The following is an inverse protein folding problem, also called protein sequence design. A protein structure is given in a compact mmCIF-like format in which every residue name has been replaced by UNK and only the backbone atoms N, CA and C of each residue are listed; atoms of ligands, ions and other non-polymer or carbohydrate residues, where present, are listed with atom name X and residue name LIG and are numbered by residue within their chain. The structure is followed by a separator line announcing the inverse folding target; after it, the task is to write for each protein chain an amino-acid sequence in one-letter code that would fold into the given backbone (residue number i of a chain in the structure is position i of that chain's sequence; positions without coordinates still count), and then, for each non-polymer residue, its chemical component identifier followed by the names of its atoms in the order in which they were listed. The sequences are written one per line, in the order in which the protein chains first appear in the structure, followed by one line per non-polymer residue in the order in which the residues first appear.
data_IF_733165963875
#
_entry.id   IF_733165963875
#
_cell.length_a   1.000
_cell.length_b   1.000
_cell.length_c   1.000
_cell.angle_alpha   90.00
_cell.angle_beta   90.00
_cell.angle_gamma   90.00
#
_symmetry.space_group_name_H-M   'P 1'
#
loop_
_entity.id
_entity.type
_entity.pdbx_description
1 polymer ?
#
# COMPACT_ATOMS: atom_id res chain seq x y z
N UNK A 1 35.27 -23.68 36.62
CA UNK A 1 35.35 -22.36 36.34
C UNK A 1 35.00 -21.22 35.59
N UNK A 2 33.12 -21.54 35.28
CA UNK A 2 32.81 -20.91 34.10
C UNK A 2 31.75 -20.09 34.44
N UNK A 3 31.97 -18.56 33.99
CA UNK A 3 31.05 -17.43 33.39
C UNK A 3 30.14 -17.48 32.76
N UNK A 4 28.70 -17.77 32.83
CA UNK A 4 27.45 -17.46 32.34
C UNK A 4 26.98 -16.35 31.31
N UNK A 5 26.55 -16.73 30.46
CA UNK A 5 25.95 -16.39 29.45
C UNK A 5 24.79 -16.34 29.99
N UNK A 6 23.91 -15.43 30.42
CA UNK A 6 22.67 -15.28 31.10
C UNK A 6 21.68 -15.15 29.12
N UNK A 7 21.25 -16.43 28.79
CA UNK A 7 19.99 -16.69 27.98
C UNK A 7 18.88 -16.02 28.82
N UNK A 8 18.26 -14.86 28.07
CA UNK A 8 17.14 -15.10 28.80
C UNK A 8 16.06 -15.63 28.25
N UNK A 9 15.89 -16.43 28.82
CA UNK A 9 14.19 -17.39 28.35
C UNK A 9 13.27 -16.33 27.65
N UNK A 10 12.69 -16.60 26.05
CA UNK A 10 11.91 -16.22 25.32
C UNK A 10 10.67 -16.38 26.21
N UNK A 11 10.02 -16.11 26.93
CA UNK A 11 8.40 -16.13 27.75
C UNK A 11 7.63 -15.97 26.19
N UNK A 12 6.72 -16.79 25.82
CA UNK A 12 5.97 -16.86 25.19
C UNK A 12 4.85 -16.23 25.78
N UNK A 13 3.46 -16.18 25.13
CA UNK A 13 2.62 -15.88 25.74
C UNK A 13 1.91 -17.18 26.28
N UNK A 14 2.03 -18.07 26.31
CA UNK A 14 2.19 -19.57 27.00
C UNK A 14 2.72 -19.67 28.12
N UNK A 15 4.08 -18.86 27.82
CA UNK A 15 4.76 -19.58 29.40
C UNK A 15 3.91 -18.40 30.71
N UNK A 16 3.68 -17.69 30.56
CA UNK A 16 2.57 -16.79 31.15
C UNK A 16 1.23 -17.36 31.46
N UNK A 17 1.00 -18.55 31.15
CA UNK A 17 -0.66 -18.96 30.88
C UNK A 17 -0.27 -20.56 31.78
N UNK A 18 0.75 -20.92 31.75
CA UNK A 18 1.24 -22.09 32.14
C UNK A 18 1.05 -22.28 34.19
N UNK A 19 1.78 -20.54 34.20
CA UNK A 19 1.86 -20.49 35.67
C UNK A 19 0.31 -20.58 37.01
N UNK A 20 -0.84 -20.26 36.25
CA UNK A 20 -2.02 -20.27 37.06
C UNK A 20 -2.40 -21.61 37.45
N UNK A 21 -2.58 -21.77 38.77
CA UNK A 21 -2.88 -23.81 38.87
C UNK A 21 -4.56 -23.97 39.52
N UNK A 22 -5.10 -22.68 38.76
CA UNK A 22 -6.86 -22.39 38.53
C UNK A 22 -7.71 -22.86 37.10
N UNK A 23 -6.94 -23.55 36.72
CA UNK A 23 -7.26 -24.23 35.31
C UNK A 23 -7.16 -25.68 34.80
N UNK A 24 -7.92 -26.69 34.95
CA UNK A 24 -7.95 -27.80 34.67
C UNK A 24 -7.90 -28.16 33.58
N UNK A 25 -7.02 -28.90 33.03
CA UNK A 25 -6.33 -29.63 31.47
C UNK A 25 -6.99 -30.76 31.12
N UNK A 26 -8.15 -31.14 31.99
CA UNK A 26 -8.53 -32.54 31.42
C UNK A 26 -9.60 -32.42 30.20
N UNK A 27 -9.91 -31.32 29.89
CA UNK A 27 -11.20 -31.47 29.19
C UNK A 27 -10.83 -31.03 27.54
N UNK A 28 -11.15 -32.50 27.03
CA UNK A 28 -11.51 -32.46 25.47
C UNK A 28 -11.94 -31.00 24.19
N UNK A 29 -11.83 -30.13 24.90
CA UNK A 29 -12.38 -29.01 23.89
C UNK A 29 -11.16 -27.76 24.78
N UNK A 30 -9.96 -28.37 25.54
CA UNK A 30 -9.41 -27.11 25.89
C UNK A 30 -9.99 -25.22 24.84
N UNK A 31 -9.31 -25.76 23.91
CA UNK A 31 -9.21 -24.32 22.87
C UNK A 31 -10.40 -23.57 22.95
N UNK A 32 -11.28 -24.57 22.86
CA UNK A 32 -12.57 -23.52 22.97
C UNK A 32 -12.98 -22.82 24.16
N UNK A 33 -12.71 -23.71 25.69
CA UNK A 33 -12.83 -23.09 26.81
C UNK A 33 -11.72 -21.90 26.67
N UNK A 34 -10.59 -22.26 26.50
CA UNK A 34 -9.38 -21.20 26.51
C UNK A 34 -10.09 -20.06 26.03
N UNK A 35 -10.41 -20.28 24.56
CA UNK A 35 -10.99 -18.76 23.62
C UNK A 35 -12.17 -18.24 24.29
N UNK A 36 -12.90 -18.70 24.83
CA UNK A 36 -14.30 -17.87 25.85
C UNK A 36 -13.20 -17.61 26.52
N UNK A 37 -12.69 -18.42 27.71
CA UNK A 37 -12.60 -18.08 28.74
C UNK A 37 -11.12 -16.25 28.48
N UNK A 38 -10.21 -16.43 27.46
CA UNK A 38 -9.54 -15.51 27.47
C UNK A 38 -9.99 -13.87 26.31
N UNK A 39 -11.73 -14.31 25.97
CA UNK A 39 -12.15 -13.21 25.37
C UNK A 39 -12.86 -12.43 26.40
N UNK A 40 -13.41 -13.82 27.62
CA UNK A 40 -14.12 -12.63 28.66
C UNK A 40 -12.97 -12.03 29.94
N UNK A 41 -11.86 -12.35 29.56
CA UNK A 41 -10.51 -11.97 30.96
C UNK A 41 -9.74 -10.61 30.12
N UNK A 42 -9.84 -10.87 28.84
CA UNK A 42 -9.04 -9.42 27.61
C UNK A 42 -9.66 -8.70 27.01
N UNK A 43 -10.28 -8.12 27.76
CA UNK A 43 -10.45 -6.69 27.18
C UNK A 43 -9.63 -5.99 25.77
N UNK A 44 -9.64 -6.38 24.82
CA UNK A 44 -8.71 -5.94 23.82
C UNK A 44 -8.09 -4.45 23.53
N UNK A 45 -9.67 -3.19 24.02
CA UNK A 45 -9.35 -1.92 24.44
C UNK A 45 -8.65 -2.15 25.73
N UNK A 46 -8.72 -2.56 26.49
CA UNK A 46 -8.02 -2.22 27.77
C UNK A 46 -6.59 -2.49 27.40
N UNK A 47 -6.11 -3.74 26.89
CA UNK A 47 -4.86 -3.94 26.90
C UNK A 47 -4.42 -3.12 25.76
N UNK A 48 -5.11 -2.30 25.02
CA UNK A 48 -4.20 -1.33 24.48
C UNK A 48 -4.11 -0.35 24.94
N UNK A 49 -5.37 0.48 25.54
CA UNK A 49 -5.21 1.63 26.09
C UNK A 49 -4.54 1.59 27.90
N UNK A 50 -4.21 0.42 28.30
CA UNK A 50 -3.54 0.37 29.73
C UNK A 50 -4.79 0.62 30.81
N UNK A 51 -4.46 0.47 31.85
CA UNK A 51 -5.38 0.57 33.00
C UNK A 51 -6.07 1.84 32.95
N UNK A 52 -5.65 2.75 32.73
CA UNK A 52 -5.91 4.48 33.14
C UNK A 52 -6.45 5.52 32.30
N UNK A 53 -7.40 4.40 31.17
CA UNK A 53 -8.23 4.87 30.33
C UNK A 53 -9.63 4.80 30.57
N UNK A 54 -10.11 5.62 30.05
CA UNK A 54 -12.23 5.95 30.20
C UNK A 54 -12.67 4.71 28.79
N UNK A 55 -12.66 2.97 29.16
CA UNK A 55 -13.19 2.75 27.61
C UNK A 55 -14.75 3.42 27.41
N UNK A 56 -15.33 3.83 27.94
CA UNK A 56 -16.39 4.94 27.06
C UNK A 56 -16.37 5.82 26.10
N UNK A 57 -14.98 6.04 25.87
CA UNK A 57 -14.58 7.19 25.16
C UNK A 57 -13.65 6.69 24.29
N UNK A 58 -13.56 5.74 24.02
CA UNK A 58 -12.82 4.69 22.72
C UNK A 58 -13.76 3.91 22.03
N UNK A 59 -14.06 3.46 21.18
CA UNK A 59 -14.39 2.25 20.24
C UNK A 59 -13.26 2.05 19.29
N UNK A 60 -13.05 0.28 18.99
CA UNK A 60 -12.51 0.00 17.66
C UNK A 60 -13.19 -0.16 16.70
N UNK A 61 -12.55 -0.21 15.18
CA UNK A 61 -14.04 -0.92 14.02
C UNK A 61 -14.23 -2.39 14.61
N UNK A 62 -15.40 -2.35 14.28
CA UNK A 62 -16.17 -4.26 14.30
C UNK A 62 -15.53 -4.79 13.26
N UNK A 63 -14.78 -4.54 12.81
CA UNK A 63 -13.84 -5.54 11.81
C UNK A 63 -12.32 -5.67 12.05
N UNK A 64 -12.05 -5.27 13.32
CA UNK A 64 -10.52 -5.21 14.06
C UNK A 64 -10.63 -5.89 14.72
N UNK A 65 -10.31 -7.48 14.48
CA UNK A 65 -10.36 -8.78 15.28
C UNK A 65 -9.07 -9.47 14.97
N UNK A 66 -8.16 -9.19 14.20
CA UNK A 66 -6.74 -9.44 13.95
C UNK A 66 -5.97 -9.54 15.27
N UNK A 67 -5.11 -10.50 15.56
CA UNK A 67 -3.78 -10.03 16.64
C UNK A 67 -2.83 -8.87 16.38
N UNK A 68 -3.06 -8.95 14.52
CA UNK A 68 -2.25 -7.86 14.12
C UNK A 68 -2.25 -6.66 13.84
N UNK A 69 -3.95 -6.85 14.09
CA UNK A 69 -4.35 -4.89 13.57
C UNK A 69 -4.42 -4.71 15.50
N UNK A 70 -4.75 -5.60 16.28
CA UNK A 70 -4.31 -4.74 17.66
C UNK A 70 -3.64 -4.45 18.07
N UNK A 71 -2.52 -5.04 17.76
CA UNK A 71 -0.89 -4.87 17.71
C UNK A 71 -0.12 -3.51 17.25
N UNK A 72 -0.94 -2.90 15.74
CA UNK A 72 -1.12 -2.08 15.33
C UNK A 72 -1.86 -1.00 15.85
N UNK A 73 -3.27 -1.05 16.26
CA UNK A 73 -3.38 -0.19 16.88
C UNK A 73 -3.49 0.14 17.94
N UNK A 74 -2.48 -0.44 19.05
CA UNK A 74 -1.50 -0.67 20.14
C UNK A 74 -0.51 0.28 19.57
N UNK A 75 0.57 0.29 18.62
CA UNK A 75 1.69 1.10 18.41
C UNK A 75 1.41 2.50 17.94
N UNK A 76 0.46 2.57 16.72
CA UNK A 76 -0.10 4.15 16.97
C UNK A 76 -0.92 4.65 18.18
N UNK A 77 -1.12 4.40 19.01
CA UNK A 77 -1.79 4.70 20.26
C UNK A 77 -0.84 5.08 21.31
N UNK A 78 0.28 4.46 21.40
CA UNK A 78 1.27 4.27 21.93
C UNK A 78 2.44 5.58 21.85
N UNK A 79 2.18 6.06 20.17
CA UNK A 79 3.07 6.78 19.67
C UNK A 79 2.06 8.20 19.81
N UNK A 80 1.17 8.09 19.63
CA UNK A 80 0.54 9.33 19.80
C UNK A 80 -0.83 9.83 21.21
N UNK A 81 -0.86 9.47 21.80
CA UNK A 81 -1.81 8.82 23.55
C UNK A 81 -1.99 10.69 23.77
N UNK A 82 -0.45 11.30 23.89
CA UNK A 82 0.20 12.33 24.28
C UNK A 82 -0.77 13.65 23.65
N UNK A 83 -1.17 13.19 22.73
CA UNK A 83 -1.91 14.15 21.68
C UNK A 83 -3.36 13.39 21.06
N UNK A 84 -4.61 13.79 21.84
CA UNK A 84 -5.36 12.66 21.58
C UNK A 84 -6.70 13.60 20.98
N UNK A 85 -6.43 14.86 20.17
CA UNK A 85 -7.01 15.48 18.94
C UNK A 85 -6.01 15.06 17.42
N UNK A 86 -4.68 15.03 17.59
CA UNK A 86 -3.76 14.34 16.71
C UNK A 86 -4.15 12.84 16.69
N UNK A 87 -4.24 12.13 17.79
CA UNK A 87 -4.80 10.87 17.78
C UNK A 87 -5.62 10.49 16.57
N UNK A 88 -7.02 11.05 16.94
CA UNK A 88 -8.45 11.03 16.53
C UNK A 88 -8.04 11.15 14.32
N UNK A 89 -7.24 12.32 14.53
CA UNK A 89 -7.08 12.60 13.21
C UNK A 89 -6.52 11.71 11.92
N UNK A 90 -5.72 10.85 12.65
CA UNK A 90 -4.76 10.01 12.59
C UNK A 90 -4.94 8.25 12.06
N UNK A 91 -5.47 7.86 13.40
CA UNK A 91 -5.50 6.88 14.11
C UNK A 91 -6.34 6.03 12.71
N UNK A 92 -5.82 4.61 12.61
CA UNK A 92 -6.40 4.04 11.68
C UNK A 92 -7.51 3.03 12.20
N UNK A 93 -7.27 2.75 13.34
CA UNK A 93 -8.16 1.16 13.63
C UNK A 93 -9.12 1.50 15.02
N UNK A 94 -9.23 3.06 15.47
CA UNK A 94 -10.05 3.15 15.99
C UNK A 94 -11.51 4.04 15.40
N UNK A 95 -12.42 3.75 15.45
CA UNK A 95 -13.97 4.36 15.19
C UNK A 95 -14.18 5.62 15.97
N UNK A 96 -14.22 5.69 17.07
CA UNK A 96 -14.24 6.79 18.30
C UNK A 96 -13.22 6.73 18.88
N UNK A 97 -12.53 8.36 19.41
CA UNK A 97 -11.18 8.26 20.06
C UNK A 97 -12.00 9.98 21.23
N UNK A 98 -11.61 9.60 22.08
CA UNK A 98 -12.34 10.97 23.38
C UNK A 98 -14.25 11.07 22.55
N UNK A 99 -14.87 10.18 22.44
CA UNK A 99 -16.50 10.02 22.09
C UNK A 99 -16.67 10.78 20.65
N UNK A 100 -15.62 11.31 20.03
CA UNK A 100 -15.67 11.70 18.52
C UNK A 100 -15.34 10.43 17.80
N UNK A 101 -15.82 10.66 16.35
CA UNK A 101 -15.45 9.73 15.23
C UNK A 101 -14.07 10.15 14.58
N UNK A 102 -13.50 9.53 14.58
CA UNK A 102 -12.02 9.50 14.09
C UNK A 102 -12.10 10.13 12.57
N UNK A 103 -10.77 10.37 11.88
CA UNK A 103 -11.33 10.76 10.97
C UNK A 103 -10.89 9.43 9.64
N UNK A 104 -10.69 8.49 10.54
CA UNK A 104 -10.58 7.21 9.19
C UNK A 104 -12.14 6.76 9.30
N UNK A 105 -12.93 7.15 10.40
CA UNK A 105 -14.39 6.49 10.21
C UNK A 105 -14.80 7.60 8.56
N UNK A 106 -14.47 8.52 8.65
CA UNK A 106 -15.16 9.45 7.40
C UNK A 106 -14.40 9.21 6.11
N UNK A 107 -13.16 9.05 6.38
CA UNK A 107 -12.35 8.57 4.74
C UNK A 107 -12.94 7.15 4.29
N UNK A 108 -13.01 6.11 5.51
CA UNK A 108 -13.11 4.49 5.17
C UNK A 108 -14.27 4.66 4.35
N UNK A 109 -15.51 5.30 4.64
CA UNK A 109 -16.83 5.52 4.15
C UNK A 109 -16.75 6.24 2.44
N UNK A 110 -15.61 6.83 1.81
CA UNK A 110 -15.50 7.05 0.53
C UNK A 110 -15.43 6.20 -0.29
N UNK A 111 -16.32 4.97 0.06
CA UNK A 111 -16.23 3.56 -0.53
C UNK A 111 -15.61 3.43 -2.19
N UNK A 112 -14.93 2.58 -2.32
CA UNK A 112 -14.21 2.21 -3.62
C UNK A 112 -14.85 0.68 -4.33
N UNK A 113 -14.53 0.74 -5.57
CA UNK A 113 -15.04 -0.31 -5.96
C UNK A 113 -14.46 -1.75 -5.60
N UNK A 114 -15.09 -2.89 -4.41
CA UNK A 114 -14.61 -3.93 -4.12
C UNK A 114 -14.13 -4.08 -2.35
N UNK A 115 -14.41 -2.54 -2.19
CA UNK A 115 -14.27 -2.55 -0.95
C UNK A 115 -15.41 -3.46 0.27
N UNK A 116 -14.36 -3.77 1.31
CA UNK A 116 -14.89 -4.55 2.46
C UNK A 116 -14.44 -3.98 3.93
N UNK A 117 -15.88 -3.51 4.80
CA UNK A 117 -15.38 -2.89 5.92
C UNK A 117 -14.67 -1.77 5.84
N UNK A 118 -13.92 -0.93 6.47
CA UNK A 118 -13.07 0.10 6.87
C UNK A 118 -11.81 -0.16 6.34
N UNK A 119 -11.08 -1.67 6.00
CA UNK A 119 -9.64 -1.41 5.70
C UNK A 119 -9.00 -1.46 4.26
N UNK A 120 -9.51 -1.70 3.45
CA UNK A 120 -9.33 -1.64 2.25
C UNK A 120 -9.90 -0.74 1.06
N UNK A 121 -9.48 -0.68 0.35
CA UNK A 121 -10.15 0.11 -1.13
C UNK A 121 -10.52 1.54 -1.05
N UNK A 122 -11.00 2.20 0.22
CA UNK A 122 -11.32 3.40 0.43
C UNK A 122 -10.79 4.80 -0.87
N UNK A 123 -11.27 5.60 -0.89
CA UNK A 123 -10.22 6.85 -1.59
C UNK A 123 -9.94 6.37 -2.71
N UNK A 124 -8.87 6.85 -3.41
CA UNK A 124 -8.59 6.36 -4.79
C UNK A 124 -7.27 5.16 -4.98
N UNK A 125 -7.51 4.25 -3.51
CA UNK A 125 -6.84 2.90 -3.46
C UNK A 125 -7.18 1.85 -4.41
N UNK A 126 -8.75 1.81 -4.80
CA UNK A 126 -9.21 1.42 -5.98
C UNK A 126 -9.46 1.52 -7.33
N UNK A 127 -8.52 2.96 -7.04
CA UNK A 127 -8.51 3.37 -8.92
C UNK A 127 -7.25 2.40 -9.67
N UNK A 128 -7.60 1.99 -11.08
CA UNK A 128 -6.97 0.64 -11.44
C UNK A 128 -6.19 -0.35 -10.88
N UNK A 129 -7.09 -2.01 -11.09
CA UNK A 129 -7.13 -2.72 -10.36
C UNK A 129 -5.62 -3.28 -10.47
N UNK A 130 -4.58 -3.05 -9.57
CA UNK A 130 -3.41 -3.60 -9.06
C UNK A 130 -3.57 -4.55 -8.37
N UNK A 131 -2.68 -5.92 -8.08
CA UNK A 131 -2.84 -7.23 -8.11
C UNK A 131 -1.13 -6.95 -7.28
N UNK A 132 -1.87 -7.85 -5.88
CA UNK A 132 -0.39 -7.63 -4.78
C UNK A 132 -0.38 -6.39 -3.92
N UNK A 133 -1.52 -5.70 -3.64
CA UNK A 133 -1.36 -4.32 -2.79
C UNK A 133 -1.42 -4.89 -1.41
N UNK A 134 -1.05 -4.28 -0.36
CA UNK A 134 -1.55 -4.28 0.96
C UNK A 134 -2.67 -3.16 1.32
N UNK A 135 -3.24 -3.70 2.65
CA UNK A 135 -4.33 -2.31 3.02
C UNK A 135 -4.10 -1.34 3.54
N UNK A 136 -4.62 -0.44 3.00
CA UNK A 136 -4.41 1.02 3.22
C UNK A 136 -4.58 1.44 5.07
N UNK A 137 -5.51 0.65 5.74
CA UNK A 137 -5.39 0.80 7.09
C UNK A 137 -4.77 0.30 7.77
N UNK A 138 -3.32 -0.62 7.00
CA UNK A 138 -2.35 -1.12 8.13
C UNK A 138 -1.49 -0.46 7.83
N UNK A 139 -1.26 0.23 6.71
CA UNK A 139 -0.15 1.29 6.40
C UNK A 139 -0.44 2.71 6.93
N UNK A 140 -1.52 2.65 7.30
CA UNK A 140 -1.49 4.75 8.41
C UNK A 140 -0.78 3.81 9.63
N UNK A 141 -1.63 2.78 10.37
CA UNK A 141 -1.00 2.77 11.78
C UNK A 141 0.78 2.84 11.52
N UNK A 142 1.05 2.02 10.72
CA UNK A 142 2.82 1.57 10.30
C UNK A 142 3.10 3.27 10.13
N UNK A 143 2.42 4.18 9.38
CA UNK A 143 3.26 5.57 9.37
C UNK A 143 2.87 6.21 10.72
N UNK A 144 1.93 5.75 11.80
CA UNK A 144 1.71 6.47 13.00
C UNK A 144 2.62 5.76 13.96
N UNK A 145 2.73 4.71 13.42
CA UNK A 145 3.52 4.03 14.74
C UNK A 145 5.63 4.55 14.20
N UNK A 146 5.64 5.09 13.21
CA UNK A 146 6.90 5.71 12.92
C UNK A 146 6.80 7.58 13.37
N UNK A 147 5.70 8.22 13.59
CA UNK A 147 5.73 8.90 13.72
C UNK A 147 6.03 10.15 12.97
N UNK A 148 5.56 10.11 12.08
CA UNK A 148 6.25 11.11 11.06
C UNK A 148 5.11 11.81 10.65
N UNK A 149 5.30 13.13 10.64
CA UNK A 149 4.63 14.35 10.61
C UNK A 149 5.47 15.66 9.64
N UNK A 150 4.35 16.54 9.17
CA UNK A 150 4.94 17.67 8.43
C UNK A 150 5.74 17.60 7.56
N UNK A 151 7.05 17.91 7.63
CA UNK A 151 7.79 17.95 6.80
C UNK A 151 8.86 16.38 6.66
N UNK A 152 8.63 15.52 7.61
CA UNK A 152 9.20 14.46 7.57
C UNK A 152 9.22 13.38 6.44
N UNK A 153 9.60 12.79 5.74
CA UNK A 153 9.43 12.05 4.72
C UNK A 153 9.57 10.56 4.91
N UNK A 154 8.36 9.85 4.62
CA UNK A 154 8.10 8.63 4.04
C UNK A 154 8.60 8.09 3.07
N UNK A 155 9.32 6.99 2.66
CA UNK A 155 10.11 6.40 1.28
C UNK A 155 9.19 5.00 1.59
N UNK A 156 8.66 4.81 0.24
CA UNK A 156 8.11 3.46 -0.62
C UNK A 156 8.95 2.76 -1.73
N UNK A 157 10.30 2.20 -1.45
CA UNK A 157 11.18 1.92 -2.25
C UNK A 157 10.28 1.10 -3.50
N UNK A 158 9.43 0.57 -3.47
CA UNK A 158 8.62 -0.22 -4.08
C UNK A 158 7.22 0.02 -4.42
N UNK A 159 7.12 1.51 -4.83
CA UNK A 159 5.97 2.05 -4.82
C UNK A 159 4.60 1.26 -4.97
N UNK A 160 4.66 0.60 -6.61
CA UNK A 160 3.50 -0.24 -6.76
C UNK A 160 2.72 0.88 -7.46
N UNK A 161 1.57 0.73 -6.80
CA UNK A 161 0.05 1.72 -6.96
C UNK A 161 0.20 2.66 -5.90
N UNK A 162 1.34 2.51 -5.06
CA UNK A 162 1.05 4.20 -4.66
C UNK A 162 0.47 3.75 -3.13
N UNK A 163 -0.05 3.16 -2.54
CA UNK A 163 -0.68 3.16 -1.18
C UNK A 163 -0.11 3.47 -0.09
N UNK A 164 1.55 4.01 0.20
CA UNK A 164 1.85 4.23 0.78
C UNK A 164 1.69 5.66 1.05
N UNK A 165 1.84 6.19 -0.33
CA UNK A 165 2.22 7.85 -0.70
C UNK A 165 0.39 8.34 -0.13
N UNK A 166 -0.46 7.76 -0.62
CA UNK A 166 -1.86 7.99 -0.43
C UNK A 166 -1.71 7.81 1.19
N UNK A 167 -1.55 6.85 2.09
CA UNK A 167 -1.90 7.18 2.90
C UNK A 167 -1.17 8.23 3.91
N UNK A 168 0.16 8.67 3.07
CA UNK A 168 0.86 9.86 3.80
C UNK A 168 0.41 10.91 3.31
N UNK A 169 0.28 11.27 2.53
CA UNK A 169 -0.42 12.56 1.70
C UNK A 169 -1.46 12.70 2.85
N UNK A 170 -2.56 11.94 3.25
CA UNK A 170 -3.82 11.61 3.89
C UNK A 170 -3.43 12.11 5.41
N UNK A 171 -2.50 11.77 5.92
CA UNK A 171 -2.10 12.11 7.36
C UNK A 171 -1.23 13.07 7.52
N UNK A 172 -0.87 13.77 6.35
CA UNK A 172 -0.47 15.33 6.43
C UNK A 172 1.16 15.08 6.36
N UNK A 173 1.59 14.14 6.19
CA UNK A 173 3.35 13.66 5.80
C UNK A 173 3.81 13.81 3.97
N UNK A 174 4.68 14.27 4.01
CA UNK A 174 5.16 13.92 2.87
C UNK A 174 6.13 12.43 2.39
N UNK A 175 5.72 12.30 1.17
CA UNK A 175 6.27 10.80 1.03
C UNK A 175 7.19 10.90 -0.35
N UNK A 176 8.24 10.12 -0.45
CA UNK A 176 8.82 9.61 -1.74
C UNK A 176 8.74 8.25 -2.14
N UNK A 177 8.11 7.91 -2.99
CA UNK A 177 8.15 6.23 -4.15
C UNK A 177 9.32 6.60 -5.31
N UNK A 178 9.49 5.42 -5.25
CA UNK A 178 10.55 5.00 -6.16
C UNK A 178 9.76 3.37 -6.85
N UNK A 179 9.78 4.08 -8.24
CA UNK A 179 9.29 2.42 -9.04
C UNK A 179 9.82 2.84 -10.33
N UNK A 180 10.28 1.32 -10.39
CA UNK A 180 11.00 0.89 -12.09
C UNK A 180 10.02 0.74 -12.63
N UNK A 181 8.69 0.53 -12.53
CA UNK A 181 7.53 0.44 -13.95
C UNK A 181 7.32 2.25 -14.02
N UNK A 182 7.36 2.56 -15.38
CA UNK A 182 7.02 3.79 -15.85
C UNK A 182 5.57 3.83 -15.68
N UNK A 183 4.72 2.48 -16.13
CA UNK A 183 3.22 2.59 -16.35
C UNK A 183 2.59 2.99 -14.50
N UNK A 184 3.13 2.54 -13.64
CA UNK A 184 2.94 2.14 -12.34
C UNK A 184 3.31 3.72 -11.82
N UNK A 185 4.33 4.20 -12.28
CA UNK A 185 4.51 5.97 -11.99
C UNK A 185 4.01 6.39 -12.39
N UNK A 186 3.45 6.65 -13.38
CA UNK A 186 1.99 7.14 -14.05
C UNK A 186 0.84 7.13 -13.21
N UNK A 187 0.04 5.50 -12.95
CA UNK A 187 -0.87 5.29 -12.44
C UNK A 187 -0.92 6.19 -10.66
N UNK A 188 -0.06 5.95 -10.40
CA UNK A 188 -0.06 6.20 -8.29
C UNK A 188 0.40 7.53 -8.80
N UNK A 189 1.02 8.07 -9.63
CA UNK A 189 0.29 10.03 -9.71
C UNK A 189 -0.71 10.48 -10.17
N UNK A 190 -1.36 9.85 -10.72
CA UNK A 190 -2.84 10.33 -11.41
C UNK A 190 -3.92 10.23 -9.74
N UNK A 191 -3.72 8.52 -9.04
CA UNK A 191 -4.36 8.47 -8.06
C UNK A 191 -4.19 9.57 -6.75
N UNK A 192 -2.60 9.95 -6.73
CA UNK A 192 -2.30 11.31 -5.78
C UNK A 192 -3.25 12.49 -6.38
N UNK A 193 -2.80 12.79 -8.03
CA UNK A 193 -3.68 14.51 -8.36
C UNK A 193 -5.37 14.04 -8.09
N UNK A 194 -5.44 12.96 -7.92
CA UNK A 194 -7.15 12.71 -8.11
C UNK A 194 -7.43 12.84 -6.89
N UNK A 195 -6.84 13.10 -5.36
CA UNK A 195 -6.89 13.69 -4.17
C UNK A 195 -7.39 14.84 -3.74
N UNK A 196 -7.02 15.96 -5.17
CA UNK A 196 -6.82 16.99 -5.05
C UNK A 196 -7.66 17.98 -6.24
N UNK A 197 -8.72 16.72 -6.52
CA UNK A 197 -9.60 16.66 -7.84
C UNK A 197 -10.33 18.28 -7.40
N UNK A 198 -10.87 19.28 -7.78
CA UNK A 198 -12.39 20.15 -7.18
C UNK A 198 -13.58 19.41 -8.32
N UNK A 199 -14.08 18.74 -7.54
CA UNK A 199 -14.92 17.59 -8.37
C UNK A 199 -16.48 18.76 -8.69
N UNK A 200 -16.75 19.75 -8.10
CA UNK A 200 -17.73 20.32 -8.59
C UNK A 200 -17.38 21.02 -10.20
N UNK A 201 -15.76 21.60 -10.42
CA UNK A 201 -15.48 22.09 -11.63
C UNK A 201 -15.52 21.05 -12.46
N UNK A 202 -14.74 19.80 -11.63
CA UNK A 202 -14.80 18.55 -12.92
C UNK A 202 -15.86 18.22 -13.67
N UNK A 203 -17.04 18.12 -12.56
CA UNK A 203 -17.81 17.94 -12.98
C UNK A 203 -19.24 19.26 -13.89
N UNK A 204 -18.79 19.86 -13.99
CA UNK A 204 -19.01 21.44 -14.86
C UNK A 204 -18.84 21.03 -15.57
N UNK A 205 -17.35 20.43 -16.60
CA UNK A 205 -17.10 20.91 -17.41
C UNK A 205 -16.72 19.40 -18.50
N UNK A 206 -17.13 18.22 -17.40
CA UNK A 206 -17.15 17.00 -18.25
C UNK A 206 -18.57 16.11 -17.68
N UNK A 207 -19.26 16.31 -19.10
CA UNK A 207 -20.93 15.95 -19.24
C UNK A 207 -20.28 14.30 -19.48
N UNK A 208 -21.46 13.40 -19.23
CA UNK A 208 -21.73 12.07 -19.50
C UNK A 208 -21.68 12.39 -21.06
N UNK A 209 -22.54 13.27 -21.75
CA UNK A 209 -22.50 13.91 -23.05
C UNK A 209 -21.32 13.48 -23.84
N UNK A 210 -20.19 13.40 -22.95
CA UNK A 210 -18.61 14.01 -23.76
C UNK A 210 -17.65 12.09 -23.65
N UNK A 211 -18.56 11.54 -23.10
CA UNK A 211 -18.07 9.92 -23.14
C UNK A 211 -17.86 9.24 -24.15
N UNK A 212 -18.63 9.23 -25.25
CA UNK A 212 -18.15 8.99 -26.90
C UNK A 212 -17.41 9.54 -27.02
N UNK A 213 -17.24 10.49 -27.24
CA UNK A 213 -15.89 11.42 -27.72
C UNK A 213 -14.79 11.33 -27.05
N UNK A 214 -14.61 11.07 -25.98
CA UNK A 214 -13.39 10.46 -25.03
C UNK A 214 -12.95 9.69 -25.07
N UNK A 215 -14.24 8.67 -25.14
CA UNK A 215 -13.77 6.94 -25.33
C UNK A 215 -13.23 7.22 -26.87
N UNK A 216 -13.79 7.45 -27.96
CA UNK A 216 -12.94 7.74 -29.21
C UNK A 216 -12.14 8.17 -29.21
N UNK A 217 -11.56 9.13 -28.46
CA UNK A 217 -10.34 9.44 -28.66
C UNK A 217 -9.08 8.44 -28.64
N UNK A 218 -9.29 7.56 -26.76
CA UNK A 218 -8.03 7.01 -25.88
C UNK A 218 -7.84 5.90 -27.45
N UNK A 219 -9.67 5.50 -27.59
CA UNK A 219 -9.58 3.97 -28.93
C UNK A 219 -8.43 4.05 -29.78
N UNK A 220 -8.90 5.59 -30.61
CA UNK A 220 -8.02 5.46 -31.76
C UNK A 220 -6.89 6.00 -31.31
N UNK A 221 -6.12 6.51 -30.33
CA UNK A 221 -5.08 6.92 -30.10
C UNK A 221 -4.13 5.72 -30.23
N UNK A 222 -4.96 4.09 -29.36
CA UNK A 222 -4.37 3.24 -29.25
C UNK A 222 -3.45 2.32 -30.33
N UNK A 223 -4.17 3.28 -31.88
CA UNK A 223 -3.55 2.50 -32.98
C UNK A 223 -1.87 2.76 -33.61
N UNK A 224 -1.52 4.24 -33.62
CA UNK A 224 -0.68 4.92 -33.14
C UNK A 224 0.62 4.28 -31.97
N UNK A 225 -0.09 4.79 -30.97
CA UNK A 225 0.84 4.46 -29.62
C UNK A 225 1.44 2.96 -29.72
N UNK A 226 0.65 1.43 -30.35
CA UNK A 226 0.99 0.26 -30.33
C UNK A 226 2.11 0.38 -31.45
N UNK A 227 2.43 1.36 -32.49
CA UNK A 227 3.10 0.93 -33.44
C UNK A 227 4.56 1.70 -32.92
N UNK A 228 4.65 3.00 -31.93
CA UNK A 228 5.27 3.76 -31.33
C UNK A 228 5.81 3.25 -30.01
N UNK A 229 7.20 2.39 -30.38
CA UNK A 229 7.53 1.94 -28.94
C UNK A 229 7.80 3.61 -27.91
N UNK A 230 7.53 3.46 -26.65
CA UNK A 230 7.98 4.53 -25.90
C UNK A 230 9.45 4.03 -24.87
N UNK A 231 10.28 4.29 -25.60
CA UNK A 231 11.51 4.43 -25.14
C UNK A 231 11.62 4.72 -23.37
N UNK A 232 11.20 4.61 -22.90
CA UNK A 232 10.99 5.12 -21.13
C UNK A 232 12.68 4.47 -20.10
N UNK A 233 13.19 4.61 -19.62
CA UNK A 233 13.93 4.36 -18.49
C UNK A 233 14.09 4.75 -17.24
N UNK A 234 14.39 3.70 -16.82
CA UNK A 234 14.64 4.41 -14.91
C UNK A 234 15.79 5.57 -14.92
N UNK A 235 15.80 6.59 -14.42
CA UNK A 235 16.82 8.23 -14.87
C UNK A 235 15.80 8.50 -13.67
N UNK A 236 15.48 8.57 -12.49
CA UNK A 236 14.99 8.99 -11.58
C UNK A 236 14.25 10.04 -12.06
N UNK A 237 13.30 10.37 -13.26
CA UNK A 237 13.19 11.48 -13.64
C UNK A 237 11.26 11.57 -12.69
N UNK A 238 10.88 12.43 -12.57
CA UNK A 238 9.46 12.50 -11.99
C UNK A 238 7.96 12.13 -12.61
N UNK A 239 7.51 11.26 -11.99
CA UNK A 239 6.37 10.89 -12.72
C UNK A 239 5.54 12.24 -13.19
N UNK A 240 5.89 13.69 -12.49
CA UNK A 240 5.03 14.56 -13.11
C UNK A 240 5.18 14.39 -14.67
N UNK A 241 6.77 15.48 -14.59
CA UNK A 241 7.23 15.22 -16.08
C UNK A 241 7.50 14.00 -17.23
N UNK A 242 7.15 12.31 -16.32
CA UNK A 242 6.77 11.76 -17.56
C UNK A 242 5.32 11.36 -18.34
N UNK A 243 4.10 12.43 -17.38
CA UNK A 243 3.26 12.90 -17.90
C UNK A 243 2.97 13.64 -18.52
N UNK A 244 3.43 14.95 -18.32
CA UNK A 244 3.98 16.06 -19.42
C UNK A 244 4.47 15.24 -20.78
N UNK A 245 5.21 15.00 -20.70
CA UNK A 245 5.66 14.12 -21.90
C UNK A 245 4.88 13.46 -22.68
N UNK A 246 4.42 12.46 -21.78
CA UNK A 246 3.41 11.45 -22.73
C UNK A 246 2.27 11.63 -22.86
N UNK A 247 1.81 13.36 -22.39
CA UNK A 247 0.67 14.26 -23.34
C UNK A 247 1.48 15.32 -24.59
N UNK A 248 2.59 15.58 -24.39
CA UNK A 248 3.13 16.75 -25.51
C UNK A 248 3.42 15.73 -26.66
N UNK A 249 4.46 14.42 -26.38
CA UNK A 249 5.10 13.53 -27.50
C UNK A 249 4.34 12.73 -27.83
N UNK A 250 3.25 11.87 -27.08
CA UNK A 250 2.36 10.60 -27.64
C UNK A 250 1.32 10.73 -27.84
N UNK A 251 0.31 12.06 -27.31
CA UNK A 251 -1.19 12.00 -27.73
C UNK A 251 -0.66 12.94 -28.78
N UNK A 252 -1.88 13.13 -29.88
CA UNK A 252 -2.20 14.16 -30.46
C UNK A 252 -3.12 15.16 -30.09
N UNK A 253 -2.80 16.39 -30.54
CA UNK A 253 -3.80 17.39 -30.01
C UNK A 253 -5.35 17.64 -30.17
N UNK A 254 -6.03 17.72 -29.30
CA UNK A 254 -7.46 17.55 -29.10
C UNK A 254 -7.85 18.02 -28.25
N UNK A 255 -9.82 18.34 -28.04
CA UNK A 255 -10.36 19.29 -26.70
C UNK A 255 -10.13 18.65 -25.79
N UNK A 256 -9.00 17.29 -25.67
CA UNK A 256 -9.01 16.71 -24.15
C UNK A 256 -7.67 17.45 -23.64
N UNK A 257 -6.58 18.00 -24.56
CA UNK A 257 -5.71 18.78 -24.03
C UNK A 257 -5.91 19.83 -23.66
N UNK A 258 -6.69 20.61 -24.17
CA UNK A 258 -7.58 22.28 -23.41
C UNK A 258 -7.92 21.52 -21.64
N UNK A 259 -7.84 20.52 -21.47
CA UNK A 259 -8.46 20.41 -19.75
C UNK A 259 -7.15 20.36 -19.19
N UNK A 260 -7.47 20.50 -17.82
CA UNK A 260 -6.51 20.53 -16.91
C UNK A 260 -5.55 19.31 -16.77
N UNK A 261 -4.12 18.78 -16.67
CA UNK A 261 -3.09 18.03 -16.12
C UNK A 261 -3.97 17.15 -15.68
N UNK A 262 -4.32 17.11 -14.43
CA UNK A 262 -4.86 16.10 -13.52
C UNK A 262 -6.20 15.73 -14.21
N UNK A 263 -7.03 16.43 -14.92
CA UNK A 263 -8.42 15.77 -15.82
C UNK A 263 -8.42 15.01 -16.77
N UNK A 264 -7.71 14.93 -17.81
CA UNK A 264 -6.77 14.65 -18.82
C UNK A 264 -6.18 13.11 -18.60
N UNK A 265 -5.68 12.98 -17.24
CA UNK A 265 -4.81 12.12 -17.18
C UNK A 265 -5.84 11.46 -16.28
N UNK A 266 -6.53 11.61 -14.99
CA UNK A 266 -7.91 10.95 -14.80
C UNK A 266 -8.67 10.03 -15.99
N UNK A 267 -9.13 10.90 -16.87
CA UNK A 267 -9.54 10.30 -18.04
C UNK A 267 -8.96 9.32 -18.65
N UNK A 268 -7.64 9.04 -18.80
CA UNK A 268 -7.03 7.98 -19.29
C UNK A 268 -6.76 7.13 -18.33
N UNK A 269 -6.99 7.51 -16.65
CA UNK A 269 -6.69 6.32 -15.84
C UNK A 269 -8.09 5.00 -16.23
N UNK A 270 -9.45 6.15 -16.43
CA UNK A 270 -10.83 5.42 -16.30
C UNK A 270 -10.21 4.99 -17.88
N UNK A 271 -10.13 5.20 -18.45
CA UNK A 271 -9.56 4.28 -19.96
C UNK A 271 -9.10 3.11 -19.91
N UNK A 272 -7.91 3.36 -19.11
CA UNK A 272 -7.04 2.15 -18.86
C UNK A 272 -7.81 0.86 -18.30
N UNK A 273 -8.66 1.25 -17.35
CA UNK A 273 -9.55 0.62 -16.34
C UNK A 273 -10.09 -0.26 -16.55
N UNK A 274 -10.99 1.00 -17.90
CA UNK A 274 -11.56 0.10 -18.43
C UNK A 274 -11.28 -1.29 -19.88
N UNK A 275 -10.10 -0.71 -20.17
CA UNK A 275 -9.11 -1.83 -21.49
C UNK A 275 -8.79 -3.14 -20.39
N UNK A 276 -8.30 -2.74 -19.04
CA UNK A 276 -7.95 -4.03 -17.96
C UNK A 276 -9.43 -4.53 -18.00
N UNK A 277 -10.61 -4.35 -17.27
CA UNK A 277 -11.70 -4.78 -17.17
C UNK A 277 -12.34 -5.52 -18.62
N UNK A 278 -12.22 -5.09 -19.67
CA UNK A 278 -12.32 -6.04 -21.05
C UNK A 278 -11.64 -7.00 -21.26
N UNK A 279 -10.62 -7.34 -20.70
CA UNK A 279 -9.71 -7.81 -21.37
C UNK A 279 -10.00 -9.13 -20.06
N UNK A 280 -9.78 -8.84 -18.82
CA UNK A 280 -10.23 -10.24 -18.27
C UNK A 280 -11.42 -10.56 -18.05
N UNK A 281 -12.42 -9.64 -18.13
CA UNK A 281 -14.01 -10.37 -17.93
C UNK A 281 -14.37 -10.70 -19.50
N UNK A 282 -13.56 -10.93 -20.35
CA UNK A 282 -14.27 -10.97 -21.80
C UNK A 282 -14.43 -13.04 -21.25
N UNK A 283 -15.37 -13.32 -22.00
CA UNK A 283 -16.08 -14.68 -21.72
C UNK A 283 -16.59 -15.10 -20.28
N UNK A 284 -16.99 -13.98 -19.71
CA UNK A 284 -17.42 -14.28 -18.46
C UNK A 284 -18.97 -13.69 -18.39
N UNK A 285 -19.56 -14.18 -17.45
CA UNK A 285 -21.04 -13.34 -17.18
C UNK A 285 -21.00 -11.97 -16.71
N UNK A 286 -19.93 -11.64 -16.70
CA UNK A 286 -19.74 -9.66 -15.97
C UNK A 286 -19.25 -9.21 -17.77
N UNK A 287 -18.78 -9.86 -18.89
CA UNK A 287 -18.55 -9.35 -20.34
C UNK A 287 -19.68 -8.31 -20.52
N UNK A 288 -19.02 -7.10 -20.65
CA UNK A 288 -19.51 -6.03 -21.52
C UNK A 288 -19.04 -5.32 -22.58
N UNK A 289 -19.25 -4.53 -23.36
CA UNK A 289 -18.89 -4.00 -24.52
C UNK A 289 -17.45 -3.10 -23.75
N UNK A 290 -16.74 -2.61 -24.07
CA UNK A 290 -15.23 -1.63 -23.81
C UNK A 290 -15.64 -0.70 -23.63
N UNK A 291 -17.07 0.38 -24.30
CA UNK A 291 -17.62 1.42 -24.10
C UNK A 291 -18.13 1.76 -22.82
N UNK A 292 -18.39 0.43 -22.68
CA UNK A 292 -19.90 0.32 -21.50
C UNK A 292 -18.80 0.41 -19.96
N UNK A 293 -17.77 -0.67 -20.05
CA UNK A 293 -16.83 -0.29 -19.04
C UNK A 293 -16.12 0.90 -18.66
N UNK A 294 -15.96 2.00 -20.12
CA UNK A 294 -15.50 3.01 -19.47
C UNK A 294 -16.61 3.90 -19.18
N UNK A 295 -17.67 3.80 -19.41
CA UNK A 295 -18.74 4.57 -18.80
C UNK A 295 -19.35 4.70 -17.69
N UNK A 296 -19.24 2.87 -16.89
CA UNK A 296 -19.52 2.26 -15.39
C UNK A 296 -18.58 2.74 -15.05
N UNK A 297 -17.26 2.60 -14.93
CA UNK A 297 -15.84 3.44 -14.04
C UNK A 297 -15.91 4.97 -14.39
N UNK A 298 -16.00 5.15 -15.45
CA UNK A 298 -16.48 7.20 -15.50
C UNK A 298 -17.03 7.57 -14.13
N UNK A 299 -18.27 6.87 -13.84
CA UNK A 299 -19.81 6.87 -12.85
C UNK A 299 -18.90 6.73 -11.51
N UNK A 300 -18.26 5.43 -11.47
CA UNK A 300 -17.99 5.54 -10.06
C UNK A 300 -16.94 5.90 -9.54
N UNK A 301 -15.39 5.98 -10.36
CA UNK A 301 -14.89 7.24 -10.22
C UNK A 301 -15.04 8.35 -10.09
N UNK A 302 -15.83 9.31 -10.51
CA UNK A 302 -16.95 10.62 -10.41
C UNK A 302 -17.64 9.99 -8.85
N UNK A 303 -18.13 9.23 -7.99
CA UNK A 303 -18.53 9.18 -7.05
C UNK A 303 -17.44 9.37 -5.80
N UNK A 304 -16.77 8.49 -6.07
CA UNK A 304 -15.24 8.43 -4.99
C UNK A 304 -15.02 9.80 -5.05
N UNK A 305 -14.61 10.33 -6.63
CA UNK A 305 -14.50 11.57 -6.25
C UNK A 305 -14.97 13.20 -5.71
N UNK A 306 -16.50 12.57 -5.14
CA UNK A 306 -17.53 13.97 -4.48
C UNK A 306 -17.04 13.69 -3.62
N UNK A 307 -17.02 12.50 -3.11
CA UNK A 307 -17.15 11.80 -1.75
C UNK A 307 -15.99 12.63 -1.07
N UNK A 308 -14.87 12.10 -1.48
CA UNK A 308 -13.24 12.83 -1.28
C UNK A 308 -13.51 14.05 -0.74
N UNK A 309 -13.96 14.56 -2.01
CA UNK A 309 -13.80 16.07 -2.22
C UNK A 309 -14.85 16.61 -0.97
N UNK A 310 -15.85 16.20 -0.38
CA UNK A 310 -17.06 16.46 0.38
C UNK A 310 -16.34 15.99 1.52
N UNK A 311 -15.75 15.04 1.85
CA UNK A 311 -15.21 14.39 2.80
C UNK A 311 -13.80 15.49 3.55
N UNK A 312 -12.85 15.15 2.30
CA UNK A 312 -11.67 16.22 2.86
C UNK A 312 -12.28 17.87 3.34
N UNK A 313 -13.74 18.61 2.49
CA UNK A 313 -13.78 19.72 3.00
C UNK A 313 -14.39 19.60 4.29
N UNK A 314 -14.82 18.74 4.99
CA UNK A 314 -15.65 18.61 5.97
C UNK A 314 -14.35 17.94 7.25
N UNK A 315 -13.50 17.24 6.73
CA UNK A 315 -12.65 17.21 7.28
C UNK A 315 -11.26 18.44 8.01
N UNK A 316 -11.57 19.15 6.81
CA UNK A 316 -10.45 20.36 6.59
C UNK A 316 -9.00 19.58 6.12
N UNK A 317 -8.98 18.43 5.25
CA UNK A 317 -7.96 17.64 5.55
C UNK A 317 -7.05 18.12 3.92
N UNK A 318 -6.08 18.43 3.90
CA UNK A 318 -5.48 19.02 2.89
C UNK A 318 -4.01 17.84 2.80
N UNK A 319 -4.16 17.42 1.52
CA UNK A 319 -3.18 16.15 0.93
C UNK A 319 -1.87 16.56 0.87
N UNK A 320 -0.97 15.98 2.01
CA UNK A 320 0.43 16.48 1.76
C UNK A 320 1.23 16.36 0.25
N UNK A 321 2.32 16.86 -0.05
CA UNK A 321 3.06 16.56 -1.13
C UNK A 321 3.75 15.12 -0.78
N UNK A 322 3.91 14.71 -2.28
CA UNK A 322 4.36 13.24 -2.65
C UNK A 322 4.96 13.37 -4.03
N UNK A 323 5.87 13.04 -4.18
CA UNK A 323 7.25 12.52 -5.10
C UNK A 323 7.16 11.27 -5.66
N UNK A 324 7.28 11.03 -6.83
CA UNK A 324 7.33 9.52 -7.49
C UNK A 324 8.52 9.94 -8.34
N UNK A 325 9.63 9.17 -8.37
CA UNK A 325 10.58 9.11 -8.82
C UNK A 325 10.65 7.75 -9.55
N UNK A 326 11.05 7.55 -11.10
CA UNK A 326 10.92 6.40 -11.78
C UNK A 326 12.57 6.10 -11.94
N UNK A 327 12.77 5.09 -10.93
CA UNK A 327 13.96 4.60 -10.13
C UNK A 327 14.08 2.86 -9.84
N UNK A 328 15.53 3.12 -9.41
CA UNK A 328 15.57 1.57 -8.32
C UNK A 328 15.63 1.46 -6.90
N UNK A 329 14.81 0.60 -6.59
CA UNK A 329 15.27 0.28 -5.00
C UNK A 329 16.81 -0.34 -4.61
N UNK A 330 17.50 -0.41 -5.34
CA UNK A 330 18.52 -0.90 -5.44
C UNK A 330 19.66 0.24 -5.56
N UNK A 331 19.31 1.08 -6.04
CA UNK A 331 19.97 2.53 -5.80
C UNK A 331 18.98 3.87 -6.06
N UNK A 332 18.97 4.28 -4.50
CA UNK A 332 17.79 5.33 -4.66
C UNK A 332 18.31 6.58 -4.53
N UNK A 333 17.69 7.71 -5.40
CA UNK A 333 18.17 8.94 -5.24
C UNK A 333 18.21 9.69 -4.26
N UNK A 334 18.08 9.60 -3.48
CA UNK A 334 18.18 10.19 -1.51
C UNK A 334 19.45 10.01 -1.21
N UNK A 335 19.44 11.13 -0.24
CA UNK A 335 20.78 11.73 0.38
C UNK A 335 20.45 10.33 1.92
N UNK A 336 21.70 9.94 2.35
CA UNK A 336 22.34 9.62 3.82
C UNK A 336 21.21 9.93 4.85
N UNK A 337 20.49 9.22 5.27
CA UNK A 337 20.24 9.59 6.82
C UNK A 337 18.76 10.99 6.34
N UNK A 338 18.22 10.37 5.14
CA UNK A 338 17.23 11.69 4.71
C UNK A 338 15.70 11.47 4.90
N UNK A 339 14.82 10.57 5.15
CA UNK A 339 13.64 9.88 5.52
C UNK A 339 13.69 9.92 6.71
N UNK A 340 12.19 9.68 7.47
CA UNK A 340 12.03 9.43 8.39
C UNK A 340 11.90 7.91 8.80
N UNK A 341 10.92 7.33 7.95
CA UNK A 341 10.68 6.17 8.00
C UNK A 341 10.68 5.67 6.47
N UNK A 342 10.46 4.05 6.04
CA UNK A 342 10.25 3.15 5.29
C UNK A 342 8.98 2.55 5.15
N UNK A 343 8.26 2.12 4.64
CA UNK A 343 7.49 1.63 4.73
C UNK A 343 6.71 1.01 3.06
N UNK A 344 6.83 -0.04 3.00
CA UNK A 344 7.30 -0.77 1.71
C UNK A 344 6.50 -2.46 1.39
N UNK A 345 6.32 -2.93 0.47
CA UNK A 345 6.39 -4.19 -0.01
C UNK A 345 6.59 -4.52 -1.10
N UNK A 346 8.24 -5.44 -1.05
CA UNK A 346 8.80 -5.84 -1.90
C UNK A 346 8.30 -6.94 -3.15
N UNK A 347 8.49 -7.15 -4.48
CA UNK A 347 7.49 -7.35 -5.12
C UNK A 347 7.72 -9.05 -5.13
N UNK A 348 6.81 -9.80 -5.16
CA UNK A 348 6.45 -10.80 -5.16
C UNK A 348 6.64 -11.73 -6.57
N UNK A 349 7.58 -11.28 -7.33
CA UNK A 349 7.76 -11.66 -8.71
C UNK A 349 8.71 -12.90 -9.10
N UNK A 350 8.87 -13.38 -7.99
CA UNK A 350 8.56 -15.17 -7.97
C UNK A 350 7.68 -15.86 -8.08
N UNK A 351 6.11 -15.35 -7.90
CA UNK A 351 5.04 -15.73 -7.67
C UNK A 351 4.31 -15.60 -8.68
N UNK A 352 4.23 -14.44 -9.05
CA UNK A 352 3.46 -13.17 -9.73
C UNK A 352 4.30 -12.58 -10.98
N UNK A 353 4.04 -12.69 -11.94
CA UNK A 353 4.26 -11.58 -13.24
C UNK A 353 3.84 -10.70 -13.47
N UNK A 354 4.26 -9.75 -12.34
CA UNK A 354 3.81 -8.31 -12.72
C UNK A 354 3.58 -7.92 -14.20
N UNK A 355 4.42 -8.07 -14.97
CA UNK A 355 4.96 -7.42 -16.54
C UNK A 355 3.58 -8.29 -17.15
N UNK A 356 3.26 -9.49 -16.67
CA UNK A 356 1.69 -10.14 -17.56
C UNK A 356 0.96 -9.35 -16.82
N UNK A 357 0.78 -9.18 -15.70
CA UNK A 357 -0.39 -8.68 -15.16
C UNK A 357 -0.79 -7.19 -15.88
N UNK A 358 -0.29 -6.50 -16.22
CA UNK A 358 -0.31 -5.48 -16.46
C UNK A 358 -0.18 -5.21 -18.36
N UNK A 359 -0.32 -6.03 -18.85
CA UNK A 359 0.98 -6.32 -20.05
C UNK A 359 -0.58 -5.59 -20.93
N UNK A 360 -1.78 -5.42 -21.18
CA UNK A 360 -2.56 -4.40 -21.67
C UNK A 360 -2.46 -2.84 -21.63
N UNK A 361 -2.12 -2.64 -20.00
CA UNK A 361 -1.34 -1.09 -20.16
C UNK A 361 -0.22 -1.05 -20.64
N UNK A 362 0.66 -1.49 -20.33
CA UNK A 362 2.09 -1.25 -20.96
C UNK A 362 1.96 -1.47 -22.55
N UNK A 363 1.19 -1.76 -22.99
CA UNK A 363 1.23 -2.36 -24.56
C UNK A 363 0.46 -1.14 -24.92
N UNK A 364 -0.71 -0.95 -24.33
CA UNK A 364 -1.26 0.78 -24.37
C UNK A 364 -0.39 2.02 -24.74
N UNK A 365 0.78 2.10 -23.59
CA UNK A 365 1.29 2.91 -23.35
C UNK A 365 2.85 3.04 -24.12
N UNK A 366 2.91 2.01 -25.27
CA UNK A 366 4.15 1.42 -26.10
C UNK A 366 5.65 0.96 -25.01
N UNK A 367 5.29 0.49 -23.77
CA UNK A 367 6.83 0.77 -23.07
C UNK A 367 7.32 -0.65 -23.46
N UNK A 368 8.69 -0.77 -23.43
CA UNK A 368 9.04 -2.50 -23.83
C UNK A 368 9.23 -3.43 -22.42
N UNK A 369 8.41 -3.99 -22.75
CA UNK A 369 8.42 -5.66 -21.82
C UNK A 369 9.46 -6.07 -21.11
N UNK A 370 10.63 -6.27 -22.40
CA UNK A 370 11.39 -7.07 -22.50
C UNK A 370 12.56 -6.13 -21.45
N UNK A 371 12.41 -5.45 -21.90
CA UNK A 371 13.54 -4.49 -20.62
C UNK A 371 13.44 -4.35 -19.32
N UNK A 372 11.70 -4.06 -19.22
CA UNK A 372 11.59 -3.69 -17.62
C UNK A 372 11.89 -5.31 -16.81
N UNK A 373 11.32 -6.38 -17.70
CA UNK A 373 11.50 -7.96 -17.09
C UNK A 373 13.20 -8.19 -16.38
N UNK A 374 14.20 -7.17 -17.36
CA UNK A 374 15.52 -7.48 -17.41
C UNK A 374 15.71 -6.77 -15.41
N UNK A 375 15.32 -5.50 -15.49
CA UNK A 375 15.36 -4.79 -14.44
C UNK A 375 14.65 -4.78 -13.18
N UNK A 376 12.96 -4.76 -13.06
CA UNK A 376 12.82 -5.78 -12.25
C UNK A 376 13.29 -7.00 -11.25
N UNK A 377 13.00 -6.47 -10.12
CA UNK A 377 13.32 -7.38 -8.99
C UNK A 377 12.36 -8.71 -8.96
N UNK A 378 13.28 -9.75 -8.98
CA UNK A 378 12.52 -10.82 -9.53
C UNK A 378 11.82 -11.71 -10.58
N UNK A 379 12.07 -11.06 -11.60
CA UNK A 379 11.46 -11.12 -13.23
C UNK A 379 12.92 -11.90 -13.89
N UNK A 380 14.28 -11.26 -12.94
CA UNK A 380 15.86 -11.98 -13.73
C UNK A 380 16.01 -13.29 -13.72
N UNK A 381 16.94 -13.61 -14.85
CA UNK A 381 17.51 -14.80 -14.39
C UNK A 381 16.23 -16.68 -14.87
N UNK A 382 16.97 -17.79 -14.69
CA UNK A 382 15.79 -18.62 -14.79
C UNK A 382 16.27 -19.68 -13.67
N UNK A 383 15.32 -20.27 -13.28
CA UNK A 383 15.22 -21.63 -12.39
C UNK A 383 15.81 -20.82 -11.37
N UNK A 384 16.97 -21.38 -10.23
CA UNK A 384 17.64 -21.35 -9.57
C UNK A 384 18.29 -20.30 -9.33
N UNK A 385 18.58 -19.52 -10.27
CA UNK A 385 19.44 -17.99 -11.15
C UNK A 385 18.59 -17.21 -10.39
N UNK A 386 17.11 -17.60 -10.75
CA UNK A 386 16.62 -16.41 -10.33
C UNK A 386 16.11 -15.80 -8.71
N UNK A 387 16.34 -16.74 -7.88
CA UNK A 387 15.71 -16.70 -6.47
C UNK A 387 17.23 -16.16 -6.11
N UNK A 388 18.32 -16.59 -6.14
CA UNK A 388 19.89 -15.99 -5.92
C UNK A 388 19.93 -14.67 -6.46
N UNK A 389 19.11 -14.26 -7.59
CA UNK A 389 19.48 -12.78 -8.13
C UNK A 389 18.32 -11.70 -7.27
N UNK A 390 16.88 -12.40 -6.83
CA UNK A 390 16.15 -12.30 -6.21
C UNK A 390 16.90 -11.73 -4.51
N UNK A 391 17.16 -12.35 -4.23
CA UNK A 391 17.97 -12.66 -2.62
C UNK A 391 18.99 -11.31 -3.07
N UNK A 392 19.39 -11.18 -3.68
CA UNK A 392 21.02 -10.57 -3.85
C UNK A 392 19.89 -9.14 -3.88
N UNK A 393 19.32 -8.72 -4.68
CA UNK A 393 18.38 -7.62 -5.26
C UNK A 393 17.36 -7.01 -3.66
N UNK A 394 16.95 -8.25 -2.90
CA UNK A 394 16.34 -7.60 -1.77
C UNK A 394 17.18 -7.32 -0.46
N UNK A 395 18.46 -7.99 -0.86
CA UNK A 395 19.57 -7.62 0.29
C UNK A 395 19.83 -6.16 0.00
N UNK A 396 20.38 -5.94 -1.16
CA UNK A 396 20.91 -4.54 -1.83
C UNK A 396 19.69 -3.80 -1.57
N UNK A 397 18.67 -3.85 -1.70
CA UNK A 397 17.36 -2.71 -1.23
C UNK A 397 17.07 -2.42 -0.08
N UNK A 398 17.36 -3.20 1.03
CA UNK A 398 17.49 -3.27 2.57
C UNK A 398 19.00 -2.21 2.94
N UNK A 399 20.08 -2.56 2.17
CA UNK A 399 20.94 -1.35 2.30
C UNK A 399 20.56 -0.38 2.22
N UNK A 400 20.57 -0.11 0.73
CA UNK A 400 19.95 1.78 0.12
C UNK A 400 18.86 1.62 1.35
N UNK A 401 17.87 1.11 2.17
CA UNK A 401 16.76 1.65 3.15
C UNK A 401 17.65 1.61 4.18
N UNK A 402 18.40 1.37 5.06
CA UNK A 402 19.64 1.26 5.97
C UNK A 402 20.16 2.71 5.49
N UNK A 403 20.86 3.34 4.36
CA UNK A 403 21.43 4.37 4.55
C UNK A 403 20.83 5.62 4.53
N UNK A 404 19.80 5.54 3.51
CA UNK A 404 18.98 6.25 3.75
C UNK A 404 17.64 6.74 4.50
N UNK A 405 17.51 5.95 5.71
CA UNK A 405 16.85 5.91 7.35
C UNK A 405 17.49 6.74 8.08
N UNK A 406 17.11 7.95 9.17
CA UNK A 406 17.29 8.74 9.92
C UNK A 406 17.94 7.42 11.11
N UNK A 407 19.41 8.16 11.97
CA UNK A 407 19.09 7.45 13.37
C UNK A 407 17.93 7.17 13.75
N UNK A 408 17.75 6.13 14.73
CA UNK A 408 16.03 5.80 15.39
C UNK A 408 15.32 5.92 14.33
N UNK A 409 15.43 5.66 13.56
CA UNK A 409 14.41 5.51 12.01
C UNK A 409 13.89 3.92 11.81
N UNK A 410 12.45 4.12 11.13
CA UNK A 410 12.21 2.91 11.11
C UNK A 410 11.84 2.25 9.66
N UNK A 411 12.23 0.60 9.39
CA UNK A 411 11.20 0.64 8.21
C UNK A 411 10.58 -0.48 8.44
N UNK A 412 9.04 -0.50 7.75
CA UNK A 412 8.25 -1.52 7.79
C UNK A 412 8.46 -2.13 6.56
N UNK A 413 8.40 -3.91 6.41
CA UNK A 413 8.72 -4.43 4.96
C UNK A 413 7.68 -5.59 5.25
N UNK A 414 6.54 -5.26 4.56
CA UNK A 414 5.78 -6.01 4.49
C UNK A 414 5.59 -7.12 3.26
N UNK A 415 6.30 -8.48 3.83
CA UNK A 415 6.55 -9.62 3.02
C UNK A 415 5.91 -10.79 3.59
N UNK A 416 5.66 -11.67 2.45
CA UNK A 416 5.14 -13.44 2.10
C UNK A 416 6.46 -14.37 1.91
N UNK A 417 6.34 -15.42 2.80
CA UNK A 417 7.16 -16.67 1.99
C UNK A 417 6.88 -17.02 1.09
N UNK A 418 7.43 -17.04 -0.09
CA UNK A 418 6.90 -17.77 -1.33
C UNK A 418 8.01 -19.15 -1.49
N UNK A 419 6.87 -20.08 -2.02
CA UNK A 419 7.26 -21.37 -1.91
C UNK A 419 7.66 -21.32 -3.47
N UNK A 420 9.18 -22.10 -3.59
CA UNK A 420 9.89 -22.14 -5.06
C UNK A 420 9.94 -23.34 -5.21
N UNK A 421 9.71 -23.80 -6.55
CA UNK A 421 10.24 -25.62 -6.50
C UNK A 421 9.91 -26.88 -5.54
N UNK A 422 8.92 -26.12 -4.53
CA UNK A 422 8.93 -27.07 -3.33
C UNK A 422 9.92 -26.52 -2.19
N UNK A 423 10.35 -25.40 -2.45
CA UNK A 423 11.47 -24.79 -1.13
C UNK A 423 10.59 -23.39 -1.05
N UNK A 424 10.22 -23.23 0.61
CA UNK A 424 10.01 -22.13 1.20
C UNK A 424 11.43 -20.97 1.11
N UNK A 425 11.14 -19.77 0.60
CA UNK A 425 12.04 -18.50 0.38
C UNK A 425 12.34 -18.46 2.09
N UNK A 426 11.70 -18.31 2.92
CA UNK A 426 11.92 -17.89 4.60
C UNK A 426 12.76 -16.21 4.76
N UNK A 427 11.57 -15.54 3.49
CA UNK A 427 12.67 -13.70 3.17
C UNK A 427 12.59 -13.48 4.80
N UNK A 428 11.63 -13.50 5.44
CA UNK A 428 11.52 -12.74 6.92
C UNK A 428 12.24 -13.33 7.51
N UNK A 429 13.40 -14.69 7.79
CA UNK A 429 14.14 -14.55 8.54
C UNK A 429 15.55 -14.64 8.07
N UNK A 430 15.91 -14.41 6.32
CA UNK A 430 16.71 -14.36 5.84
C UNK A 430 16.73 -12.50 6.04
N UNK A 431 16.17 -11.52 6.01
CA UNK A 431 16.12 -10.15 6.59
C UNK A 431 16.77 -9.63 7.80
N UNK A 432 15.99 -10.89 8.75
CA UNK A 432 16.11 -10.64 10.38
C UNK A 432 17.82 -10.93 9.96
N UNK A 433 18.16 -11.97 9.79
CA UNK A 433 19.73 -12.41 10.00
C UNK A 433 20.58 -11.12 9.25
N UNK A 434 20.55 -10.56 7.68
CA UNK A 434 21.24 -9.46 7.36
C UNK A 434 20.97 -8.10 8.38
N UNK A 435 20.02 -8.14 9.05
CA UNK A 435 19.09 -6.68 9.82
C UNK A 435 21.11 -6.28 10.62
N UNK A 436 21.33 -7.35 11.64
CA UNK A 436 22.42 -6.60 12.00
C UNK A 436 23.57 -6.66 11.27
N UNK A 437 23.99 -7.33 10.64
CA UNK A 437 25.13 -7.29 9.18
C UNK A 437 24.99 -5.76 8.23
N UNK A 438 23.83 -5.05 8.87
CA UNK A 438 23.76 -3.89 7.36
C UNK A 438 23.76 -2.99 8.30
N UNK A 439 23.54 -2.98 9.96
CA UNK A 439 23.68 -2.04 10.65
C UNK A 439 22.40 -1.57 11.69
N UNK A 440 21.30 -2.31 11.14
CA UNK A 440 20.45 -2.46 12.30
C UNK A 440 20.28 -2.89 13.64
N UNK A 441 19.79 -1.80 14.54
CA UNK A 441 20.03 -2.46 16.14
C UNK A 441 19.51 -3.21 16.84
N UNK A 442 18.00 -3.24 15.94
CA UNK A 442 16.71 -3.97 16.28
C UNK A 442 16.04 -4.64 15.27
N UNK A 443 15.13 -5.59 15.34
CA UNK A 443 14.65 -6.17 14.16
C UNK A 443 13.28 -7.17 15.11
N UNK A 444 11.75 -6.82 14.34
CA UNK A 444 10.68 -7.69 14.82
C UNK A 444 9.91 -7.99 13.94
N UNK A 445 9.51 -9.07 13.73
CA UNK A 445 8.42 -9.71 12.34
C UNK A 445 6.83 -9.72 13.62
N UNK A 446 6.32 -9.00 13.02
CA UNK A 446 4.54 -9.81 12.87
C UNK A 446 4.14 -10.18 12.03
N UNK A 447 3.11 -11.34 12.84
CA UNK A 447 2.84 -12.51 11.88
C UNK A 447 1.25 -11.92 10.86
N UNK A 448 1.24 -11.99 9.77
CA UNK A 448 -0.14 -11.77 9.26
C UNK A 448 -0.81 -13.02 8.44
N UNK A 449 -2.08 -13.27 9.21
CA UNK A 449 -3.17 -14.42 8.54
C UNK A 449 -3.01 -14.02 6.92
N UNK A 450 -3.34 -14.56 6.04
CA UNK A 450 -3.72 -14.31 4.81
C UNK A 450 -5.36 -15.20 4.61
N UNK A 451 -6.64 -14.17 4.85
CA UNK A 451 -7.46 -14.61 4.75
C UNK A 451 -8.34 -14.94 3.42
N UNK A 452 -8.50 -16.64 2.71
CA UNK A 452 -9.04 -16.19 1.58
C UNK A 452 -8.88 -17.98 1.24
N UNK A 453 -9.57 -18.76 0.53
CA UNK A 453 -9.55 -20.29 -0.12
C UNK A 453 -8.81 -20.58 -0.97
N UNK A 454 -8.02 -19.12 -2.13
CA UNK A 454 -7.48 -19.09 -3.11
C UNK A 454 -6.35 -18.77 -2.48
N UNK A 455 -5.82 -18.36 -1.61
CA UNK A 455 -3.94 -17.83 -1.46
C UNK A 455 -3.01 -19.18 -1.49
N UNK A 456 -1.92 -18.52 -1.98
CA UNK A 456 -1.26 -19.79 -2.02
C UNK A 456 0.49 -19.34 -1.04
N UNK A 457 -0.67 -17.92 -0.41
CA UNK A 457 0.37 -18.03 0.85
C UNK A 457 -0.49 -18.04 2.24
N UNK A 458 0.01 -18.55 3.05
CA UNK A 458 -1.18 -18.58 3.95
C UNK A 458 -0.45 -17.66 5.18
N UNK A 459 0.47 -17.23 5.37
CA UNK A 459 1.07 -15.91 6.50
C UNK A 459 1.74 -14.63 5.59
N UNK A 460 1.32 -13.68 5.41
CA UNK A 460 2.22 -12.68 5.31
C UNK A 460 3.32 -12.07 6.51
N UNK A 461 4.08 -11.28 6.38
CA UNK A 461 5.36 -10.98 7.92
C UNK A 461 5.14 -9.46 7.71
N UNK A 462 5.13 -8.61 8.69
CA UNK A 462 5.52 -7.39 8.78
C UNK A 462 6.51 -7.08 9.42
N UNK A 463 7.69 -6.70 9.03
CA UNK A 463 9.31 -6.87 9.86
C UNK A 463 9.56 -5.43 9.66
N UNK A 464 9.56 -5.06 11.22
CA UNK A 464 9.96 -3.97 11.34
C UNK A 464 11.69 -3.99 11.77
N UNK A 465 12.44 -2.71 11.09
CA UNK A 465 14.00 -3.03 11.28
C UNK A 465 14.65 -1.29 11.97
N UNK A 466 15.02 -1.03 13.13
CA UNK A 466 14.91 0.18 13.75
C UNK A 466 17.00 0.25 13.19
N UNK A 467 16.98 1.53 13.07
CA UNK A 467 18.53 2.08 12.65
C UNK A 467 18.92 2.30 13.96
#
# INVERSE_FOLDING_TARGET
MDRKYNHGKKASLFDFIKKDSSIDTSAKDFNSVLSMHLEREIDPLSWILGHNFNKRHFELFEDVGQIYELQLAKMEYETLKENLELFKKRTAYFKLVNGEKSYHYFISMVKGKGQIGHTNQYLTHWFYPYKGKFHGQMIKAIINFIGASGEDIILDPFMGSGTTLIEASVVGTKSVGIEINPALSIVSQIKLDSLKINYPEFSENIKVSDLPRIFKYFRDAREYLNERKWEIEANNQNAKDILIELWENHFQNSFIKDYPLEWRNLLLLIYLHALSDYTYLKGTNKERSFEEFFRINFSEYSMTLNSAYKTFKQLNIIPKECTILLGSAMNLPLENNSVKGVVTSPPYSIALDYVRNDLHLLNYLGIDTRRLRKEMVGLKGKKMEKLRMYEEDIRKSVEEMYRVLRKEGWAAIVLGDVVVNGKRTDFCKKIMEWAPEIGFVDAYAMKRPILGGFARLRYEYVLFLQK
#
